data_IF_112179714409
#
_entry.id   IF_112179714409
#
_cell.length_a   1.000
_cell.length_b   1.000
_cell.length_c   1.000
_cell.angle_alpha   90.00
_cell.angle_beta   90.00
_cell.angle_gamma   90.00
#
_symmetry.space_group_name_H-M   'P 1'
#
loop_
_entity.id
_entity.type
_entity.pdbx_description
1 polymer ?
#
# COMPACT_ATOMS: atom_id res chain seq x y z
N UNK A 1 -21.00 -15.40 -1.50
CA UNK A 1 -20.37 -15.39 0.34
C UNK A 1 -19.61 -13.92 0.21
N UNK A 2 -20.09 -12.62 0.40
CA UNK A 2 -18.94 -11.94 1.00
C UNK A 2 -17.53 -12.40 1.65
N UNK A 3 -16.66 -13.46 1.26
CA UNK A 3 -15.65 -13.12 1.90
C UNK A 3 -15.09 -11.62 2.29
N UNK A 4 -15.16 -11.25 3.70
CA UNK A 4 -14.85 -9.85 4.19
C UNK A 4 -13.32 -9.91 3.90
N UNK A 5 -13.00 -8.70 2.62
CA UNK A 5 -12.22 -8.12 2.65
C UNK A 5 -10.76 -7.77 3.58
N UNK A 6 -11.35 -7.63 4.43
CA UNK A 6 -11.34 -7.57 5.84
C UNK A 6 -10.58 -8.78 6.47
N UNK A 7 -9.57 -8.37 6.16
CA UNK A 7 -8.58 -9.91 7.15
C UNK A 7 -7.99 -8.68 8.18
N UNK A 8 -8.60 -8.95 9.70
CA UNK A 8 -8.55 -8.91 10.81
C UNK A 8 -6.86 -9.05 11.24
N UNK A 9 -5.81 -9.53 10.82
CA UNK A 9 -4.66 -9.89 10.67
C UNK A 9 -4.14 -9.03 9.97
N UNK A 10 -4.99 -8.82 8.66
CA UNK A 10 -3.18 -8.20 7.65
C UNK A 10 -3.53 -7.10 8.51
N UNK A 11 -4.51 -6.08 8.65
CA UNK A 11 -4.68 -4.42 8.95
C UNK A 11 -3.44 -4.51 9.72
N UNK A 12 -3.42 -4.73 11.21
CA UNK A 12 -2.12 -4.04 12.07
C UNK A 12 -1.02 -4.21 11.63
N UNK A 13 -1.25 -5.43 10.39
CA UNK A 13 0.26 -5.52 9.97
C UNK A 13 0.75 -4.64 8.91
N UNK A 14 -0.14 -4.22 8.08
CA UNK A 14 0.01 -3.29 7.46
C UNK A 14 0.46 -1.83 7.81
N UNK A 15 -0.67 -1.61 8.91
CA UNK A 15 -0.42 -0.55 9.72
C UNK A 15 1.15 -0.23 10.17
N UNK A 16 1.75 -0.97 10.98
CA UNK A 16 2.43 -1.60 11.62
C UNK A 16 3.86 -1.37 10.53
N UNK A 17 3.70 -1.80 9.09
CA UNK A 17 4.32 -1.74 8.20
C UNK A 17 4.91 -0.07 7.91
N UNK A 18 3.58 0.63 7.68
CA UNK A 18 3.70 2.11 7.59
C UNK A 18 4.24 2.89 8.60
N UNK A 19 3.83 2.55 9.61
CA UNK A 19 4.87 3.62 10.60
C UNK A 19 6.62 2.94 10.74
N UNK A 20 6.25 1.90 10.37
CA UNK A 20 8.22 1.41 10.15
C UNK A 20 8.95 2.19 8.84
N UNK A 21 7.84 1.97 7.59
CA UNK A 21 8.54 2.93 6.50
C UNK A 21 8.38 4.38 6.78
N UNK A 22 7.48 4.81 7.77
CA UNK A 22 7.33 6.54 8.53
C UNK A 22 8.47 6.65 8.82
N UNK A 23 9.26 5.77 9.94
CA UNK A 23 10.62 6.63 10.67
C UNK A 23 11.97 6.36 9.76
N UNK A 24 11.83 6.21 8.62
CA UNK A 24 13.01 6.57 8.02
C UNK A 24 12.95 7.83 7.61
N UNK A 25 14.45 8.59 7.62
CA UNK A 25 14.67 10.01 7.14
C UNK A 25 14.47 10.28 6.08
N UNK A 26 14.84 9.83 4.88
CA UNK A 26 15.01 10.30 3.49
C UNK A 26 13.81 9.47 2.95
N UNK A 27 13.78 10.63 1.76
CA UNK A 27 12.40 9.88 0.99
C UNK A 27 13.23 8.78 -0.14
N UNK A 28 14.11 8.25 -0.12
CA UNK A 28 14.78 7.23 -0.77
C UNK A 28 14.73 6.11 -0.30
N UNK A 29 14.76 6.11 1.07
CA UNK A 29 14.56 5.09 2.37
C UNK A 29 13.04 4.03 2.05
N UNK A 30 12.24 5.33 2.37
CA UNK A 30 11.17 5.10 2.28
C UNK A 30 10.42 4.42 1.21
N UNK A 31 10.93 4.94 -0.18
CA UNK A 31 10.74 4.51 -0.93
C UNK A 31 10.90 3.44 -1.54
N UNK A 32 12.44 2.64 -0.93
CA UNK A 32 12.91 1.48 -1.28
C UNK A 32 11.87 0.48 -0.33
N UNK A 33 11.90 0.58 0.80
CA UNK A 33 11.51 0.08 2.01
C UNK A 33 9.22 -0.43 1.72
N UNK A 34 8.83 0.83 0.62
CA UNK A 34 7.48 0.89 0.02
C UNK A 34 7.58 -0.38 -1.20
N UNK A 35 8.65 0.08 -2.23
CA UNK A 35 9.00 -0.95 -2.85
C UNK A 35 9.07 -2.67 -2.62
N UNK A 36 9.70 -2.19 -1.44
CA UNK A 36 9.54 -4.47 -1.20
C UNK A 36 8.79 -5.03 -0.47
N UNK A 37 7.49 -3.70 0.21
CA UNK A 37 6.58 -4.41 0.86
C UNK A 37 5.76 -5.00 -0.29
N UNK A 38 5.54 -3.78 -1.38
CA UNK A 38 4.94 -4.02 -2.70
C UNK A 38 4.69 -5.68 -3.63
N UNK A 39 6.45 -5.84 -3.28
CA UNK A 39 6.98 -6.92 -4.35
C UNK A 39 6.23 -8.13 -3.09
N UNK A 40 6.52 -7.81 -2.19
CA UNK A 40 6.00 -9.14 -1.06
C UNK A 40 4.22 -9.01 -1.12
N UNK A 41 3.32 -8.28 -0.95
CA UNK A 41 2.19 -8.23 -1.23
C UNK A 41 1.95 -8.89 -2.55
N UNK A 42 2.47 -8.75 -3.69
CA UNK A 42 2.36 -9.01 -5.05
C UNK A 42 2.00 -10.34 -5.04
N UNK A 43 2.87 -11.32 -4.53
CA UNK A 43 2.59 -13.21 -4.54
C UNK A 43 1.24 -13.42 -4.39
N UNK A 44 0.46 -12.68 -3.20
CA UNK A 44 -0.45 -12.85 -2.62
C UNK A 44 -2.19 -12.74 -3.25
N UNK A 45 -1.66 -11.67 -4.37
CA UNK A 45 -2.47 -11.07 -5.48
C UNK A 45 -2.57 -11.90 -7.01
N UNK A 46 -3.64 -12.28 -7.37
CA UNK A 46 -3.61 -12.00 -9.19
C UNK A 46 -3.11 -11.08 -9.73
N UNK A 47 -2.77 -11.01 -11.26
CA UNK A 47 -2.20 -9.94 -11.74
C UNK A 47 -3.60 -9.01 -12.04
N UNK A 48 -4.58 -9.13 -12.06
CA UNK A 48 -5.51 -8.30 -11.81
C UNK A 48 -5.85 -7.48 -10.57
N UNK A 49 -6.39 -8.14 -9.56
CA UNK A 49 -5.82 -7.45 -7.91
C UNK A 49 -5.22 -6.52 -8.00
N UNK A 50 -3.95 -7.25 -8.42
CA UNK A 50 -2.86 -6.14 -8.28
C UNK A 50 -2.61 -4.62 -8.67
N UNK A 51 -3.45 -4.72 -10.36
CA UNK A 51 -3.39 -4.14 -11.34
C UNK A 51 -3.92 -2.97 -10.50
N UNK A 52 -5.38 -3.47 -9.77
CA UNK A 52 -6.87 -2.18 -9.12
C UNK A 52 -6.32 -2.42 -7.92
N UNK A 53 -5.35 -2.53 -7.30
CA UNK A 53 -4.71 -2.54 -5.88
C UNK A 53 -3.96 -1.03 -6.57
N UNK A 54 -2.75 -1.08 -7.13
CA UNK A 54 -1.88 0.07 -7.47
C UNK A 54 -2.93 0.99 -8.16
N UNK A 55 -3.91 1.18 -8.97
CA UNK A 55 -4.71 1.88 -9.74
C UNK A 55 -5.96 2.82 -8.85
N UNK A 56 -5.73 1.74 -7.20
CA UNK A 56 -6.54 2.86 -6.60
C UNK A 56 -5.81 3.75 -5.72
N UNK A 57 -4.31 3.23 -5.34
CA UNK A 57 -2.92 4.03 -4.89
C UNK A 57 -3.53 5.39 -5.53
N UNK A 58 -3.13 5.15 -6.38
CA UNK A 58 -2.56 6.41 -7.94
C UNK A 58 -3.95 7.30 -7.56
N UNK A 59 -5.08 7.24 -7.42
CA UNK A 59 -6.38 7.74 -7.97
C UNK A 59 -6.52 8.29 -6.20
N UNK A 60 -5.97 7.72 -5.30
CA UNK A 60 -5.96 8.72 -4.17
C UNK A 60 -4.62 9.76 -4.16
N UNK A 61 -3.84 9.46 -4.47
CA UNK A 61 -2.55 10.41 -4.83
C UNK A 61 -2.61 11.78 -5.52
N UNK A 62 -3.92 11.30 -6.83
CA UNK A 62 -3.70 11.94 -7.67
C UNK A 62 -5.09 13.08 -6.89
N UNK A 63 -6.59 12.34 -6.27
CA UNK A 63 -7.05 12.98 -5.66
C UNK A 63 -6.77 14.15 -4.81
N UNK A 64 -5.91 13.97 -3.98
CA UNK A 64 -4.79 14.47 -2.47
C UNK A 64 -4.09 15.55 -3.73
N UNK A 65 -3.80 15.71 -4.48
CA UNK A 65 -2.77 16.67 -5.24
C UNK A 65 -4.03 17.71 -5.56
N UNK A 66 -4.94 17.21 -6.24
CA UNK A 66 -6.06 17.64 -6.71
C UNK A 66 -6.70 18.77 -5.78
N UNK A 67 -6.35 18.57 -4.36
CA UNK A 67 -7.40 18.84 -3.10
C UNK A 67 -6.28 19.65 -2.27
N UNK A 68 -5.08 19.86 -2.54
CA UNK A 68 -4.07 20.81 -1.90
C UNK A 68 -3.17 21.54 -2.88
N UNK A 69 -3.77 21.86 -4.22
CA UNK A 69 -3.39 22.94 -5.15
C UNK A 69 -4.10 23.89 -5.68
#
# INVERSE_FOLDING_TARGET
MTDSLYDPELTPLLQMSGEHIGQYPTAEERLAWTMFLLDEVKQFLSAAEYADYLAGIKREIDARQAAGG
#
